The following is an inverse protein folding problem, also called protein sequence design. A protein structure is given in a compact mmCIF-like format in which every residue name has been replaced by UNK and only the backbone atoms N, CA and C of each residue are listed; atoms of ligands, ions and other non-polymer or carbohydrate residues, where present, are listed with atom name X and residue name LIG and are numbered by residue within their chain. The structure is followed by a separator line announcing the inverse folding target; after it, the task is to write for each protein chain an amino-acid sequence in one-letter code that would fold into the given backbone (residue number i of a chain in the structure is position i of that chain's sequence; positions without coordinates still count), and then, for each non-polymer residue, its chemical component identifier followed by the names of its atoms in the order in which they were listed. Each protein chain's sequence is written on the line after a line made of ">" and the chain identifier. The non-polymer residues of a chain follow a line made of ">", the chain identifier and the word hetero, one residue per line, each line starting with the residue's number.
data_IF_321228615527
#
_entry.id   IF_321228615527
#
_cell.length_a   1.000
_cell.length_b   1.000
_cell.length_c   1.000
_cell.angle_alpha   90.00
_cell.angle_beta   90.00
_cell.angle_gamma   90.00
#
_symmetry.space_group_name_H-M   'P 1'
#
loop_
_entity.id
_entity.type
_entity.pdbx_description
1 polymer ?
#
# COMPACT_ATOMS: atom_id res chain seq x y z
N UNK A 1 33.00 -59.98 13.83
CA UNK A 1 33.20 -58.48 14.47
C UNK A 1 32.38 -57.41 13.33
N UNK A 2 31.59 -57.17 12.45
CA UNK A 2 31.55 -56.52 11.48
C UNK A 2 30.14 -56.88 10.79
N UNK A 3 29.25 -56.72 11.47
CA UNK A 3 27.61 -56.98 10.86
C UNK A 3 26.56 -56.00 11.94
N UNK A 4 27.48 -55.39 13.37
CA UNK A 4 26.35 -54.31 13.86
C UNK A 4 26.25 -53.41 13.46
N UNK A 5 27.18 -52.49 12.38
CA UNK A 5 26.92 -51.27 12.19
C UNK A 5 26.08 -50.36 11.50
N UNK A 6 25.65 -51.98 10.00
CA UNK A 6 25.21 -51.25 9.01
C UNK A 6 23.71 -51.22 9.36
N UNK A 7 22.67 -51.54 10.18
CA UNK A 7 21.56 -51.73 10.60
C UNK A 7 21.19 -50.28 11.81
N UNK A 8 21.73 -49.89 12.03
CA UNK A 8 21.94 -48.46 12.82
C UNK A 8 22.18 -47.44 12.09
N UNK A 9 22.94 -47.43 11.05
CA UNK A 9 23.31 -46.37 10.06
C UNK A 9 21.60 -46.09 8.86
N UNK A 10 21.54 -47.49 8.88
CA UNK A 10 20.14 -47.46 7.93
C UNK A 10 19.13 -47.08 8.96
N UNK A 11 18.28 -47.33 9.87
CA UNK A 11 18.05 -46.10 11.41
C UNK A 11 18.08 -44.50 11.38
N UNK A 12 19.48 -44.44 11.39
CA UNK A 12 19.61 -43.27 11.40
C UNK A 12 18.84 -42.32 9.80
N UNK A 13 19.23 -42.75 8.69
CA UNK A 13 19.15 -41.65 7.47
C UNK A 13 17.43 -42.15 7.19
N UNK A 14 16.85 -43.32 8.07
CA UNK A 14 15.23 -43.41 7.81
C UNK A 14 14.14 -42.24 8.66
N UNK A 15 15.31 -42.31 10.08
CA UNK A 15 14.91 -40.91 11.06
C UNK A 15 15.16 -39.03 10.51
N UNK A 16 16.67 -39.42 9.16
CA UNK A 16 16.47 -37.83 9.08
C UNK A 16 15.73 -37.65 7.77
N UNK A 17 15.07 -38.57 7.07
CA UNK A 17 14.15 -38.67 6.25
C UNK A 17 13.33 -38.42 6.72
N UNK A 18 12.58 -39.07 7.33
CA UNK A 18 11.39 -39.10 8.33
C UNK A 18 10.99 -37.27 9.00
N UNK A 19 12.36 -36.96 9.47
CA UNK A 19 12.51 -35.31 9.89
C UNK A 19 12.02 -34.61 8.49
N UNK A 20 12.51 -34.47 7.49
CA UNK A 20 12.33 -33.79 6.94
C UNK A 20 11.46 -33.44 5.90
N UNK A 21 10.77 -35.18 5.71
CA UNK A 21 9.19 -35.14 5.73
C UNK A 21 8.14 -34.26 6.44
N UNK A 22 8.68 -34.29 7.89
CA UNK A 22 7.36 -33.66 8.59
C UNK A 22 7.55 -31.75 8.10
N UNK A 23 8.97 -31.62 8.61
CA UNK A 23 8.99 -30.36 8.24
C UNK A 23 8.53 -30.01 6.82
N UNK A 24 9.07 -30.55 5.38
CA UNK A 24 8.34 -30.37 4.15
C UNK A 24 6.97 -30.11 4.56
N UNK A 25 6.06 -31.17 5.25
CA UNK A 25 4.27 -31.13 5.47
C UNK A 25 4.11 -29.65 6.30
N UNK A 26 4.84 -29.37 7.33
CA UNK A 26 4.58 -28.46 8.20
C UNK A 26 4.76 -27.18 7.46
N UNK A 27 5.53 -27.06 6.99
CA UNK A 27 5.57 -25.74 5.86
C UNK A 27 4.88 -25.24 4.57
N UNK A 28 3.72 -26.30 4.04
CA UNK A 28 2.70 -26.13 3.63
C UNK A 28 1.50 -26.04 3.96
N UNK A 29 1.26 -26.00 5.15
CA UNK A 29 0.03 -25.58 6.13
C UNK A 29 0.30 -23.75 6.21
N UNK A 30 0.17 -22.89 5.30
CA UNK A 30 0.15 -21.65 5.05
C UNK A 30 -1.51 -21.20 5.38
N UNK A 31 -1.80 -20.12 5.77
CA UNK A 31 -2.95 -19.55 6.59
C UNK A 31 -3.85 -19.31 5.20
N UNK A 32 -4.75 -19.72 4.82
CA UNK A 32 -5.63 -19.94 3.40
C UNK A 32 -6.12 -18.36 3.32
N UNK A 33 -5.36 -17.43 3.00
CA UNK A 33 -5.71 -15.62 2.86
C UNK A 33 -6.42 -15.60 1.67
N UNK A 34 -7.04 -16.80 0.72
CA UNK A 34 -8.06 -16.92 -0.30
C UNK A 34 -9.23 -16.44 -0.05
N UNK A 35 -9.72 -16.89 1.15
CA UNK A 35 -10.99 -16.70 2.03
C UNK A 35 -11.52 -15.16 2.04
N UNK A 36 -10.60 -14.45 2.51
CA UNK A 36 -10.59 -12.97 2.89
C UNK A 36 -10.57 -12.24 1.52
N UNK A 37 -9.26 -12.82 0.21
CA UNK A 37 -9.23 -11.95 -0.78
C UNK A 37 -11.22 -12.26 -1.26
N UNK A 38 -11.58 -13.66 -1.69
CA UNK A 38 -12.91 -13.82 -2.08
C UNK A 38 -13.91 -12.79 -1.49
N UNK A 39 -13.71 -12.90 -0.16
CA UNK A 39 -14.69 -11.68 0.50
C UNK A 39 -14.95 -10.60 0.02
N UNK A 40 -13.31 -9.44 -0.11
CA UNK A 40 -13.47 -8.74 -0.78
C UNK A 40 -13.38 -8.27 -2.25
N UNK A 41 -13.73 -9.34 -2.90
CA UNK A 41 -13.81 -9.57 -4.73
C UNK A 41 -15.25 -9.66 -4.43
N UNK A 42 -15.88 -10.10 -3.31
CA UNK A 42 -17.28 -10.07 -3.70
C UNK A 42 -18.28 -8.72 -2.76
N UNK A 43 -17.63 -8.26 -2.07
CA UNK A 43 -17.74 -6.99 -1.72
C UNK A 43 -17.47 -6.25 -3.18
N UNK A 44 -16.44 -5.88 -3.84
CA UNK A 44 -16.18 -5.21 -4.75
C UNK A 44 -16.98 -4.77 -6.05
N UNK A 45 -17.22 -6.35 -6.09
CA UNK A 45 -18.48 -6.70 -7.64
C UNK A 45 -19.65 -6.16 -6.77
N UNK A 46 -20.39 -6.34 -5.68
CA UNK A 46 -21.60 -5.80 -5.06
C UNK A 46 -21.77 -3.82 -5.47
N UNK A 47 -20.73 -3.79 -5.06
CA UNK A 47 -20.40 -2.01 -5.16
C UNK A 47 -20.41 -1.65 -6.62
N UNK A 48 -19.79 -2.34 -7.45
CA UNK A 48 -19.99 -1.93 -8.83
C UNK A 48 -20.74 -2.21 -9.77
N UNK A 49 -22.21 -3.08 -9.43
CA UNK A 49 -23.56 -3.59 -9.76
C UNK A 49 -24.26 -2.21 -9.26
N UNK A 50 -24.22 -1.84 -7.72
CA UNK A 50 -25.30 -0.64 -7.35
C UNK A 50 -24.66 0.50 -7.97
N UNK A 51 -23.22 0.69 -8.51
CA UNK A 51 -23.04 1.81 -9.57
C UNK A 51 -22.97 1.72 -10.71
N UNK A 52 -23.35 1.04 -11.50
CA UNK A 52 -24.05 0.35 -12.50
C UNK A 52 -25.67 0.67 -12.78
N UNK A 53 -26.75 0.43 -11.48
CA UNK A 53 -27.72 0.79 -11.40
C UNK A 53 -28.08 1.91 -11.44
N UNK A 54 -27.56 2.94 -10.56
CA UNK A 54 -27.22 4.13 -9.96
C UNK A 54 -27.08 4.90 -11.48
N UNK A 55 -26.26 4.40 -12.29
CA UNK A 55 -25.70 5.03 -13.86
C UNK A 55 -26.97 4.77 -14.67
N UNK A 56 -27.67 3.70 -14.62
CA UNK A 56 -28.51 3.29 -15.54
C UNK A 56 -29.76 4.32 -15.14
N UNK A 57 -29.94 4.08 -13.77
CA UNK A 57 -30.89 5.12 -13.40
C UNK A 57 -30.99 6.54 -13.35
N UNK A 58 -29.57 6.99 -13.69
CA UNK A 58 -29.39 8.70 -14.31
C UNK A 58 -29.30 8.84 -15.93
N UNK A 59 -28.83 7.65 -16.68
CA UNK A 59 -29.40 7.65 -18.20
C UNK A 59 -30.95 7.52 -18.46
N UNK A 60 -31.60 6.95 -17.25
CA UNK A 60 -32.99 7.00 -18.16
C UNK A 60 -34.03 7.91 -17.47
N UNK A 61 -33.30 9.02 -16.59
CA UNK A 61 -33.79 10.25 -16.22
C UNK A 61 -33.73 11.03 -17.01
N UNK A 62 -32.15 10.68 -18.29
CA UNK A 62 -32.23 11.97 -19.02
C UNK A 62 -32.35 11.80 -19.98
N UNK A 63 -33.20 11.59 -20.80
CA UNK A 63 -33.89 12.03 -22.31
C UNK A 63 -34.13 13.32 -22.62
N UNK A 64 -32.93 13.83 -23.08
CA UNK A 64 -32.85 14.80 -24.06
C UNK A 64 -31.82 14.59 -24.78
N UNK A 65 -32.20 14.06 -26.14
CA UNK A 65 -32.08 14.14 -27.61
C UNK A 65 -30.45 13.62 -27.69
N UNK A 66 -30.37 12.29 -28.94
CA UNK A 66 -29.76 12.72 -29.93
C UNK A 66 -29.69 13.91 -30.55
N UNK A 67 -28.54 14.16 -30.91
CA UNK A 67 -27.43 14.32 -32.39
C UNK A 67 -26.62 14.97 -31.85
N UNK A 68 -25.34 14.14 -31.95
CA UNK A 68 -24.38 14.11 -32.68
C UNK A 68 -23.19 13.63 -33.57
N UNK A 69 -23.56 14.28 -34.67
CA UNK A 69 -22.69 13.28 -35.69
C UNK A 69 -21.58 13.26 -35.91
N UNK A 70 -20.48 12.44 -35.99
CA UNK A 70 -18.96 12.40 -35.97
C UNK A 70 -18.57 13.45 -36.71
N UNK A 71 -18.06 14.49 -36.41
CA UNK A 71 -17.26 15.52 -36.75
C UNK A 71 -16.50 16.29 -36.39
N UNK A 72 -15.58 15.85 -36.83
CA UNK A 72 -13.99 16.63 -36.86
C UNK A 72 -13.37 16.62 -34.91
N UNK A 73 -12.28 16.12 -34.88
CA UNK A 73 -11.51 15.93 -33.79
C UNK A 73 -10.44 17.50 -33.48
N UNK A 74 -10.51 18.44 -34.50
CA UNK A 74 -10.15 19.50 -34.42
C UNK A 74 -11.03 20.54 -33.55
N UNK A 75 -11.85 20.19 -33.94
CA UNK A 75 -12.93 21.77 -33.20
C UNK A 75 -13.20 21.24 -31.36
N UNK A 76 -13.64 19.55 -31.06
CA UNK A 76 -13.02 19.17 -30.19
C UNK A 76 -12.36 19.66 -28.87
N UNK A 77 -11.27 19.82 -29.61
CA UNK A 77 -10.03 20.44 -28.38
C UNK A 77 -9.87 21.95 -28.34
N UNK A 78 -10.19 22.44 -29.50
CA UNK A 78 -10.92 24.09 -29.65
C UNK A 78 -11.74 24.44 -28.23
N UNK A 79 -12.71 23.80 -28.77
CA UNK A 79 -13.93 23.97 -28.09
C UNK A 79 -13.45 23.65 -26.40
N UNK A 80 -12.88 22.65 -25.88
CA UNK A 80 -12.13 22.42 -24.38
C UNK A 80 -11.27 23.57 -24.30
N UNK A 81 -10.52 23.93 -24.84
CA UNK A 81 -9.30 25.25 -24.67
C UNK A 81 -9.97 26.73 -24.81
N UNK A 82 -11.44 26.63 -24.98
CA UNK A 82 -12.19 27.59 -24.94
C UNK A 82 -12.89 27.87 -23.72
N UNK A 83 -13.40 26.75 -23.38
CA UNK A 83 -13.98 26.68 -22.06
C UNK A 83 -13.19 26.36 -20.90
N UNK A 84 -11.63 25.67 -21.05
CA UNK A 84 -10.56 26.32 -20.17
C UNK A 84 -10.34 27.44 -19.87
N UNK A 85 -10.32 28.22 -20.72
CA UNK A 85 -10.07 30.15 -21.03
C UNK A 85 -10.97 30.36 -20.05
N UNK A 86 -12.28 29.91 -20.02
CA UNK A 86 -13.27 30.94 -19.66
C UNK A 86 -13.86 30.45 -18.26
N UNK A 87 -13.37 28.89 -18.00
CA UNK A 87 -13.28 28.66 -16.10
C UNK A 87 -12.37 29.17 -15.90
N UNK A 88 -11.21 29.40 -16.29
CA UNK A 88 -9.67 30.38 -15.65
C UNK A 88 -10.39 31.68 -15.68
N UNK A 89 -11.25 32.67 -16.58
CA UNK A 89 -11.44 33.84 -16.36
C UNK A 89 -12.91 33.92 -15.33
N UNK A 90 -14.04 32.90 -15.44
CA UNK A 90 -14.57 32.31 -14.32
C UNK A 90 -13.96 32.51 -12.64
N UNK A 91 -13.08 32.10 -12.68
CA UNK A 91 -12.29 31.37 -11.36
C UNK A 91 -11.65 33.14 -10.69
N UNK A 92 -10.99 33.61 -11.65
CA UNK A 92 -10.26 34.84 -11.48
C UNK A 92 -11.26 35.95 -11.27
N UNK A 93 -12.67 36.15 -11.77
CA UNK A 93 -13.62 37.02 -11.43
C UNK A 93 -13.92 36.91 -10.20
N UNK A 94 -14.28 35.60 -9.51
CA UNK A 94 -14.97 35.06 -8.26
C UNK A 94 -13.90 35.28 -7.12
N UNK A 95 -12.39 36.13 -7.35
CA UNK A 95 -11.76 36.39 -6.51
C UNK A 95 -11.60 38.19 -6.60
N UNK A 96 -12.45 38.96 -7.25
CA UNK A 96 -12.35 40.48 -7.40
C UNK A 96 -13.68 40.78 -6.70
N UNK A 97 -14.45 40.08 -6.42
CA UNK A 97 -15.42 40.92 -5.38
C UNK A 97 -15.74 40.16 -3.67
N UNK A 98 -15.73 40.78 -3.09
CA UNK A 98 -16.17 41.33 -1.85
C UNK A 98 -15.96 39.66 -1.24
N UNK A 99 -14.79 39.25 -0.52
CA UNK A 99 -14.46 37.52 0.21
C UNK A 99 -14.81 38.06 1.67
N UNK A 100 -15.74 37.80 2.12
CA UNK A 100 -16.04 37.24 3.28
C UNK A 100 -16.05 35.51 2.78
N UNK A 101 -15.14 35.13 2.14
CA UNK A 101 -15.15 33.64 1.51
C UNK A 101 -14.58 33.49 3.05
N UNK A 102 -14.90 32.60 4.21
CA UNK A 102 -14.23 32.17 4.40
C UNK A 102 -13.23 31.25 4.13
N UNK A 103 -12.38 31.06 4.13
CA UNK A 103 -10.76 30.01 3.71
C UNK A 103 -11.32 29.02 4.47
N UNK A 104 -11.63 27.54 3.57
CA UNK A 104 -11.65 27.00 4.62
C UNK A 104 -10.03 26.33 4.21
N UNK A 105 -9.21 26.94 5.50
CA UNK A 105 -8.05 25.87 5.75
C UNK A 105 -7.98 24.10 5.53
N UNK A 106 -9.24 24.05 5.68
CA UNK A 106 -8.83 22.72 5.62
C UNK A 106 -9.53 22.06 4.17
N UNK A 107 -9.66 20.85 3.55
CA UNK A 107 -10.27 19.83 2.58
C UNK A 107 -11.49 19.86 3.47
N UNK A 108 -12.52 19.33 3.16
CA UNK A 108 -13.19 18.07 3.73
C UNK A 108 -13.08 16.94 3.72
N UNK A 109 -13.11 15.91 4.33
CA UNK A 109 -12.83 14.79 4.55
C UNK A 109 -13.41 13.91 3.01
N UNK A 110 -14.36 14.15 2.77
CA UNK A 110 -15.04 13.64 1.73
C UNK A 110 -14.26 13.69 0.67
N UNK A 111 -13.42 15.48 0.45
CA UNK A 111 -12.51 15.50 -0.86
C UNK A 111 -11.28 14.98 -0.61
N UNK A 112 -10.57 14.82 0.93
CA UNK A 112 -9.37 14.35 0.74
C UNK A 112 -9.36 12.95 0.32
N UNK A 113 -10.53 11.66 0.18
CA UNK A 113 -11.54 10.40 -0.12
C UNK A 113 -10.98 10.35 -1.49
N UNK A 114 -11.86 11.13 -2.21
CA UNK A 114 -12.30 10.98 -2.85
C UNK A 114 -10.69 11.04 -4.38
N UNK A 115 -10.38 12.27 -3.88
CA UNK A 115 -8.78 12.68 -4.72
C UNK A 115 -8.12 11.63 -4.30
N UNK A 116 -7.64 10.83 -3.19
CA UNK A 116 -6.91 9.37 -3.00
C UNK A 116 -7.56 8.37 -3.68
N UNK A 117 -9.01 7.75 -3.30
CA UNK A 117 -9.40 7.37 -4.87
C UNK A 117 -9.56 7.47 -5.92
N UNK A 118 -9.38 8.21 -6.57
CA UNK A 118 -8.67 8.84 -8.21
C UNK A 118 -7.37 8.31 -8.47
N UNK A 119 -6.44 8.73 -7.52
CA UNK A 119 -5.12 8.42 -7.40
C UNK A 119 -4.85 7.30 -7.82
N UNK A 120 -5.75 6.18 -6.73
CA UNK A 120 -5.57 4.72 -6.42
C UNK A 120 -6.39 4.14 -7.81
N UNK A 121 -7.22 4.73 -8.39
CA UNK A 121 -7.75 3.86 -8.97
C UNK A 121 -7.62 4.02 -10.08
N UNK A 122 -6.80 4.92 -10.94
CA UNK A 122 -6.35 5.50 -12.12
C UNK A 122 -5.10 4.47 -11.83
N UNK A 123 -4.09 3.80 -10.98
CA UNK A 123 -2.85 2.82 -10.46
C UNK A 123 -3.30 1.96 -10.72
N UNK A 124 -4.63 1.17 -10.30
CA UNK A 124 -4.66 0.31 -10.63
C UNK A 124 -5.16 -0.38 -11.62
N UNK A 125 -5.77 0.67 -12.47
CA UNK A 125 -5.76 1.13 -14.15
C UNK A 125 -4.89 0.16 -15.18
N UNK A 126 -3.96 1.24 -14.18
CA UNK A 126 -2.69 0.65 -15.17
C UNK A 126 -1.84 0.00 -15.15
N UNK A 127 -1.84 -0.91 -13.63
CA UNK A 127 -1.15 -2.31 -13.50
C UNK A 127 -2.71 -3.08 -14.16
N UNK A 128 -4.06 -3.51 -14.13
CA UNK A 128 -4.95 -3.87 -15.13
C UNK A 128 -4.50 -3.68 -16.32
N UNK A 129 -4.67 -2.65 -16.72
CA UNK A 129 -4.32 -2.49 -18.37
C UNK A 129 -3.03 -3.40 -18.75
N UNK A 130 -1.88 -2.83 -18.10
CA UNK A 130 -0.64 -3.25 -18.42
C UNK A 130 -0.04 -4.97 -18.17
N UNK A 131 -1.39 -5.30 -16.88
CA UNK A 131 -1.45 -7.28 -17.05
C UNK A 131 -1.66 -7.87 -18.31
N UNK A 132 -2.61 -6.98 -18.68
CA UNK A 132 -3.80 -7.40 -20.06
C UNK A 132 -2.41 -7.52 -21.27
N UNK A 133 -2.28 -6.40 -21.60
CA UNK A 133 -1.74 -6.01 -22.56
C UNK A 133 -0.12 -7.08 -22.55
N UNK A 134 0.46 -7.40 -21.75
CA UNK A 134 1.38 -8.23 -21.71
C UNK A 134 1.08 -9.67 -22.11
N UNK A 135 -0.05 -10.12 -21.63
CA UNK A 135 -1.23 -11.30 -21.83
C UNK A 135 -0.85 -11.51 -23.11
N UNK A 136 -1.78 -10.09 -24.06
CA UNK A 136 -1.81 -10.08 -25.73
C UNK A 136 -0.05 -10.44 -25.99
N UNK A 137 0.79 -10.15 -25.30
CA UNK A 137 2.11 -10.09 -26.20
C UNK A 137 2.36 -11.53 -26.34
N UNK A 138 2.53 -12.03 -25.32
CA UNK A 138 2.66 -13.40 -25.17
C UNK A 138 2.10 -14.45 -26.41
N UNK A 139 1.25 -14.35 -26.84
CA UNK A 139 0.38 -14.60 -28.07
C UNK A 139 0.66 -14.22 -29.25
N UNK A 140 1.35 -13.26 -29.53
CA UNK A 140 1.80 -12.58 -30.89
C UNK A 140 2.70 -13.18 -31.82
N UNK A 141 2.82 -13.09 -33.09
CA UNK A 141 4.36 -13.31 -34.04
C UNK A 141 4.99 -12.87 -33.86
N UNK A 142 6.49 -12.90 -33.98
CA UNK A 142 7.51 -11.92 -33.46
C UNK A 142 7.49 -10.62 -34.36
N UNK A 143 6.82 -10.71 -36.05
CA UNK A 143 6.86 -9.28 -36.79
C UNK A 143 5.61 -8.71 -35.91
N UNK A 144 4.62 -8.96 -34.84
CA UNK A 144 3.55 -8.18 -34.43
C UNK A 144 4.08 -7.74 -32.94
N UNK A 145 5.36 -8.62 -32.44
CA UNK A 145 5.87 -7.95 -31.40
C UNK A 145 5.87 -7.20 -30.86
N UNK A 146 6.32 -6.13 -32.10
CA UNK A 146 8.00 -4.94 -32.16
C UNK A 146 6.62 -3.68 -32.01
N UNK A 147 5.71 -3.92 -32.92
CA UNK A 147 4.17 -3.09 -32.82
C UNK A 147 3.35 -2.92 -31.50
N UNK A 148 3.37 -4.03 -31.10
CA UNK A 148 2.82 -4.14 -29.95
C UNK A 148 3.46 -3.67 -28.36
N UNK A 149 4.71 -3.74 -28.85
CA UNK A 149 5.76 -3.26 -27.46
C UNK A 149 5.54 -2.01 -27.45
N UNK A 150 5.35 -1.11 -28.54
CA UNK A 150 5.18 0.41 -28.81
C UNK A 150 4.08 0.70 -28.15
N UNK A 151 2.58 0.42 -28.12
CA UNK A 151 1.51 0.16 -28.29
C UNK A 151 1.46 0.23 -25.98
N UNK A 152 2.63 -0.82 -25.83
CA UNK A 152 2.60 -0.93 -24.22
C UNK A 152 3.63 -0.08 -23.99
N UNK A 153 4.55 0.76 -24.20
CA UNK A 153 5.30 1.56 -24.30
C UNK A 153 4.66 2.59 -24.09
N UNK A 154 3.86 3.09 -25.23
CA UNK A 154 2.74 4.38 -25.12
C UNK A 154 1.78 4.43 -24.26
N UNK A 155 1.07 3.41 -24.05
CA UNK A 155 0.04 3.30 -22.92
C UNK A 155 0.57 3.40 -21.27
N UNK A 156 2.15 3.00 -20.96
CA UNK A 156 3.07 3.40 -19.77
C UNK A 156 3.16 4.89 -19.85
N UNK A 157 3.30 5.11 -20.81
CA UNK A 157 3.77 7.05 -20.84
C UNK A 157 3.17 7.62 -20.78
N UNK A 158 1.59 7.02 -21.36
CA UNK A 158 0.21 8.02 -21.00
C UNK A 158 0.01 8.08 -19.61
N UNK A 159 -0.12 6.66 -19.34
CA UNK A 159 -0.81 6.65 -17.52
C UNK A 159 0.61 7.03 -16.44
N UNK A 160 1.35 7.23 -17.29
CA UNK A 160 2.36 8.29 -15.90
C UNK A 160 2.14 9.88 -16.20
N UNK A 161 1.79 10.13 -17.14
CA UNK A 161 1.72 11.61 -17.42
C UNK A 161 0.05 11.66 -16.47
N UNK A 162 -0.77 11.02 -16.47
CA UNK A 162 -2.55 11.03 -15.92
C UNK A 162 -1.97 11.19 -14.68
N UNK A 163 -1.14 9.94 -13.79
CA UNK A 163 -0.83 9.90 -12.28
C UNK A 163 -0.04 10.63 -12.19
N UNK A 164 0.94 11.37 -12.65
CA UNK A 164 1.81 12.69 -12.77
C UNK A 164 0.89 13.96 -12.36
N UNK A 165 -0.15 14.31 -13.08
CA UNK A 165 -1.30 15.53 -13.17
C UNK A 165 -2.34 15.00 -12.36
N UNK A 166 -2.81 13.66 -12.21
CA UNK A 166 -3.68 13.58 -10.75
C UNK A 166 -2.85 13.66 -9.62
N UNK A 167 -1.71 13.50 -9.09
CA UNK A 167 -0.78 13.83 -7.84
C UNK A 167 -0.76 15.63 -7.52
N UNK A 168 -0.20 16.16 -8.87
CA UNK A 168 -0.06 17.74 -8.96
C UNK A 168 -1.46 18.66 -8.74
N UNK A 169 -2.65 17.67 -8.95
CA UNK A 169 -3.87 18.35 -8.16
C UNK A 169 -3.32 19.13 -6.73
N UNK A 170 -2.78 18.89 -5.94
CA UNK A 170 -2.39 18.91 -4.67
C UNK A 170 -1.74 20.06 -4.96
N UNK A 171 -0.95 20.76 -5.82
CA UNK A 171 -0.78 22.07 -6.03
C UNK A 171 -1.16 23.00 -6.34
N UNK A 172 -3.07 23.30 -6.67
CA UNK A 172 -3.30 24.36 -7.38
C UNK A 172 -4.94 24.36 -6.10
N UNK A 173 -5.06 22.56 -5.74
CA UNK A 173 -6.42 22.82 -4.72
C UNK A 173 -6.62 24.05 -3.29
N UNK A 174 -5.07 24.06 -3.38
CA UNK A 174 -5.14 25.40 -1.97
C UNK A 174 -5.04 24.39 -0.54
N UNK A 175 -4.73 22.75 -0.74
CA UNK A 175 -4.74 22.26 0.64
C UNK A 175 -3.33 21.93 1.05
N UNK A 176 -2.49 22.19 0.18
CA UNK A 176 -1.07 21.65 0.54
C UNK A 176 -0.44 22.00 2.31
N UNK A 177 -0.56 23.24 2.32
CA UNK A 177 -0.04 23.73 4.20
C UNK A 177 -0.96 22.77 4.91
N UNK A 178 -2.09 22.47 4.42
CA UNK A 178 -2.77 22.00 5.32
C UNK A 178 -2.63 20.41 5.64
N UNK A 179 -2.69 19.82 4.33
CA UNK A 179 -1.43 18.26 4.19
C UNK A 179 -0.31 18.30 4.98
N UNK A 180 0.25 18.74 5.00
CA UNK A 180 1.38 19.16 5.32
C UNK A 180 1.83 19.24 7.06
N UNK A 181 0.85 20.08 7.71
CA UNK A 181 0.44 20.42 8.84
C UNK A 181 -0.53 19.07 9.44
N UNK A 182 -1.30 18.55 8.56
CA UNK A 182 -2.47 17.19 9.54
C UNK A 182 -1.24 16.17 9.43
N UNK A 183 -0.40 15.74 8.14
CA UNK A 183 0.52 14.74 8.52
C UNK A 183 1.71 14.91 9.26
N UNK A 184 2.18 16.01 9.59
CA UNK A 184 3.16 16.74 11.38
C UNK A 184 2.46 16.06 12.44
N UNK A 185 1.05 16.52 12.46
CA UNK A 185 -0.03 16.10 13.58
C UNK A 185 0.15 14.94 13.93
N UNK A 186 -0.55 14.28 12.82
CA UNK A 186 -0.90 12.89 12.87
C UNK A 186 0.23 12.14 13.18
N UNK A 187 1.59 12.62 12.54
CA UNK A 187 3.18 11.66 12.70
C UNK A 187 3.45 12.02 14.69
N UNK A 188 3.25 13.36 15.12
CA UNK A 188 3.49 13.60 16.43
C UNK A 188 3.06 12.50 17.13
N UNK A 189 1.35 12.28 16.87
CA UNK A 189 0.84 11.85 17.78
C UNK A 189 0.68 10.66 17.95
N UNK A 190 1.10 9.66 16.80
CA UNK A 190 1.56 8.46 16.58
C UNK A 190 2.79 8.37 17.54
N UNK A 191 3.84 9.07 17.29
CA UNK A 191 5.07 8.83 18.03
C UNK A 191 4.90 8.72 19.61
N UNK A 192 4.15 9.89 19.56
CA UNK A 192 3.61 10.01 21.22
C UNK A 192 2.93 8.53 21.96
N UNK A 193 2.32 7.97 21.01
CA UNK A 193 1.16 7.13 21.42
C UNK A 193 2.49 5.43 21.47
N UNK A 194 3.51 5.99 20.55
CA UNK A 194 4.19 4.80 20.47
C UNK A 194 5.13 4.70 21.50
N UNK A 195 5.74 6.27 21.79
CA UNK A 195 6.73 6.33 23.46
C UNK A 195 6.14 6.19 24.19
N UNK A 196 4.46 6.31 24.87
CA UNK A 196 3.59 6.00 25.81
C UNK A 196 3.70 4.93 25.75
N UNK A 197 3.68 3.41 25.01
CA UNK A 197 3.46 2.30 24.69
C UNK A 197 4.96 1.66 25.36
N UNK A 198 5.98 2.47 24.59
CA UNK A 198 7.63 1.79 24.90
C UNK A 198 7.80 2.09 26.15
N UNK A 199 7.23 3.02 26.84
CA UNK A 199 7.69 3.60 28.32
C UNK A 199 6.82 3.83 29.23
N UNK A 200 6.07 2.35 29.90
CA UNK A 200 5.28 2.22 30.60
C UNK A 200 5.50 2.83 32.39
N UNK A 201 4.86 3.65 32.96
CA UNK A 201 5.18 4.03 34.46
C UNK A 201 4.85 3.01 34.96
N UNK A 202 4.50 1.78 34.89
CA UNK A 202 4.81 0.46 35.85
C UNK A 202 6.48 -0.03 35.37
N UNK A 203 7.30 -0.68 36.60
CA UNK A 203 8.02 -1.26 36.67
C UNK A 203 8.13 -2.38 35.00
N UNK A 204 9.30 -2.19 34.36
CA UNK A 204 9.20 -2.87 33.35
C UNK A 204 9.09 -4.73 33.22
N UNK A 205 9.56 -5.03 34.10
CA UNK A 205 9.10 -6.46 34.87
C UNK A 205 7.71 -6.95 35.28
N UNK A 206 7.07 -6.03 35.57
CA UNK A 206 5.14 -5.70 36.15
C UNK A 206 4.28 -5.60 35.08
N UNK A 207 5.14 -5.76 33.52
CA UNK A 207 3.92 -5.07 32.46
C UNK A 207 4.50 -6.27 31.15
N UNK A 208 2.94 -6.56 31.22
CA UNK A 208 3.20 -7.80 29.73
C UNK A 208 3.40 -7.10 28.44
N UNK A 209 4.51 -7.32 28.17
CA UNK A 209 5.72 -7.47 26.94
C UNK A 209 5.21 -8.37 25.82
N UNK A 210 6.04 -7.60 24.41
CA UNK A 210 6.07 -8.87 23.27
C UNK A 210 7.80 -8.67 22.96
N UNK A 211 8.33 -10.07 22.68
CA UNK A 211 8.88 -9.97 22.68
C UNK A 211 9.61 -10.62 21.45
N UNK A 212 10.59 -10.05 20.76
CA UNK A 212 11.14 -10.42 19.10
C UNK A 212 12.66 -10.49 19.00
N UNK A 213 12.98 -11.43 18.34
CA UNK A 213 14.51 -11.40 17.79
C UNK A 213 14.35 -11.32 16.86
N UNK A 214 15.47 -10.35 16.44
CA UNK A 214 16.00 -9.63 15.17
C UNK A 214 16.48 -11.06 13.91
N UNK A 215 17.36 -11.87 15.37
CA UNK A 215 18.66 -12.45 13.77
C UNK A 215 17.19 -13.67 13.08
N UNK A 216 16.68 -13.31 12.35
CA UNK A 216 15.69 -14.07 11.18
C UNK A 216 17.03 -14.60 10.38
N UNK A 217 16.57 -15.80 9.91
CA UNK A 217 17.87 -16.22 8.72
C UNK A 217 17.66 -15.56 7.51
N UNK A 218 17.93 -14.43 7.54
CA UNK A 218 17.71 -13.60 6.22
C UNK A 218 18.41 -12.41 6.12
N UNK A 219 18.34 -11.64 5.09
CA UNK A 219 19.23 -10.35 4.97
C UNK A 219 18.58 -9.40 5.33
N UNK A 220 19.54 -8.14 5.84
CA UNK A 220 18.86 -6.44 6.50
C UNK A 220 17.61 -6.42 6.36
N UNK A 221 16.96 -5.97 5.71
CA UNK A 221 15.76 -5.76 5.53
C UNK A 221 14.59 -6.66 5.51
N UNK A 222 14.95 -7.72 5.62
CA UNK A 222 14.15 -8.98 5.82
C UNK A 222 14.00 -8.99 7.65
N UNK A 223 14.91 -8.92 8.15
CA UNK A 223 15.07 -8.70 9.36
C UNK A 223 14.48 -7.23 10.51
N UNK A 224 14.85 -6.08 9.54
CA UNK A 224 14.03 -4.76 9.92
C UNK A 224 12.61 -5.27 9.90
N UNK A 225 12.12 -5.79 8.89
CA UNK A 225 10.66 -5.83 8.35
C UNK A 225 9.80 -6.75 9.35
N UNK A 226 10.99 -7.82 9.83
CA UNK A 226 10.61 -8.88 10.95
C UNK A 226 10.31 -8.04 12.55
N UNK A 227 11.51 -6.94 12.57
CA UNK A 227 11.17 -5.87 14.11
C UNK A 227 10.07 -5.36 13.75
N UNK A 228 10.11 -4.64 12.83
CA UNK A 228 8.44 -3.84 12.44
C UNK A 228 7.29 -4.57 12.81
N UNK A 229 7.46 -5.93 12.20
CA UNK A 229 5.84 -6.63 12.09
C UNK A 229 5.45 -7.07 13.62
N UNK A 230 6.77 -7.31 14.21
CA UNK A 230 6.80 -7.53 16.01
C UNK A 230 5.96 -5.87 16.34
N UNK A 231 6.87 -4.63 16.13
CA UNK A 231 6.38 -4.15 16.68
C UNK A 231 4.89 -3.21 16.33
N UNK A 232 4.26 -3.70 15.18
CA UNK A 232 3.02 -3.29 14.70
C UNK A 232 2.07 -4.30 15.70
N UNK A 233 2.09 -5.62 16.02
CA UNK A 233 1.72 -6.66 16.67
C UNK A 233 2.08 -5.98 18.24
N UNK A 234 2.73 -5.47 18.92
CA UNK A 234 3.13 -4.94 19.91
C UNK A 234 2.18 -3.77 20.06
N UNK A 235 1.88 -3.03 19.08
CA UNK A 235 1.35 -2.13 19.33
C UNK A 235 -0.19 -2.24 19.23
N UNK A 236 -0.42 -3.26 18.46
CA UNK A 236 -2.11 -3.59 18.09
C UNK A 236 -2.60 -4.21 19.94
N UNK A 237 -1.62 -4.94 20.59
CA UNK A 237 -2.00 -5.60 21.70
C UNK A 237 -1.61 -4.61 22.87
N UNK A 238 -1.25 -3.29 22.98
CA UNK A 238 -0.93 -2.39 23.99
C UNK A 238 0.23 -3.02 24.33
N UNK A 239 0.93 -3.56 24.03
CA UNK A 239 2.18 -3.92 24.78
C UNK A 239 3.41 -3.40 24.67
N UNK A 240 4.54 -3.21 25.20
CA UNK A 240 5.84 -2.90 25.36
C UNK A 240 6.66 -3.91 24.37
N UNK A 241 7.56 -4.01 23.17
CA UNK A 241 8.47 -4.53 22.62
C UNK A 241 9.83 -4.63 23.14
N UNK A 242 9.97 -5.65 23.16
CA UNK A 242 11.63 -6.31 23.67
C UNK A 242 12.13 -6.85 22.79
N UNK A 243 13.46 -6.03 21.87
CA UNK A 243 13.99 -6.56 20.63
C UNK A 243 15.19 -7.10 20.83
N UNK A 244 15.65 -8.48 20.91
CA UNK A 244 16.63 -9.47 21.01
C UNK A 244 17.32 -9.01 19.81
N UNK A 245 18.69 -8.87 19.75
CA UNK A 245 19.59 -8.42 19.04
C UNK A 245 20.49 -8.91 18.81
N UNK A 246 21.42 -9.60 19.97
CA UNK A 246 22.61 -10.05 20.88
C UNK A 246 23.00 -11.17 19.71
N UNK A 247 24.05 -11.05 19.24
CA UNK A 247 24.72 -11.90 18.11
C UNK A 247 24.29 -11.24 16.21
N UNK A 248 23.77 -9.91 16.76
CA UNK A 248 23.03 -9.64 14.82
C UNK A 248 24.43 -9.78 14.07
N UNK A 249 23.93 -10.52 13.15
CA UNK A 249 25.13 -10.91 11.68
C UNK A 249 25.54 -8.87 11.40
N UNK A 250 24.83 -8.38 11.60
CA UNK A 250 25.17 -6.79 10.92
C UNK A 250 25.93 -6.43 11.77
N UNK A 251 25.58 -6.64 13.24
CA UNK A 251 26.62 -6.10 14.17
C UNK A 251 26.22 -6.85 15.42
N UNK A 252 27.25 -7.32 15.94
CA UNK A 252 27.65 -8.30 17.06
C UNK A 252 27.28 -7.71 18.59
N UNK A 253 27.50 -6.24 18.27
CA UNK A 253 27.19 -5.67 19.79
C UNK A 253 25.37 -5.39 20.14
N UNK A 254 24.72 -5.38 18.93
CA UNK A 254 23.34 -5.30 18.61
C UNK A 254 22.71 -4.19 18.06
N UNK A 255 21.31 -4.16 17.87
CA UNK A 255 20.84 -3.24 17.74
C UNK A 255 20.91 -2.03 18.01
N UNK A 256 20.60 -1.77 19.23
CA UNK A 256 21.20 -0.24 20.29
C UNK A 256 22.62 0.27 19.64
N UNK A 257 23.48 -0.48 19.07
CA UNK A 257 24.89 0.24 18.91
C UNK A 257 25.21 0.98 17.68
N UNK A 258 23.46 0.68 16.86
CA UNK A 258 23.44 1.61 15.53
C UNK A 258 22.13 2.35 15.81
N UNK A 259 21.21 2.00 16.23
CA UNK A 259 19.86 2.95 15.93
C UNK A 259 19.44 2.43 18.21
N UNK A 260 18.51 3.71 18.12
CA UNK A 260 18.13 3.80 19.36
C UNK A 260 17.46 2.74 20.10
N UNK A 261 17.62 2.04 21.16
CA UNK A 261 16.46 0.64 21.51
C UNK A 261 14.64 1.43 21.39
N UNK A 262 14.00 0.22 21.23
CA UNK A 262 12.96 0.93 21.19
C UNK A 262 12.07 1.05 22.68
N UNK A 263 13.28 0.86 23.50
CA UNK A 263 12.46 1.90 24.37
C UNK A 263 13.47 2.09 25.53
N UNK A 264 13.15 3.29 26.40
CA UNK A 264 14.30 4.19 26.94
C UNK A 264 14.36 2.95 28.36
N UNK A 265 13.16 2.78 29.06
CA UNK A 265 13.13 2.05 30.02
C UNK A 265 12.84 0.75 30.38
N UNK A 266 12.56 0.57 29.72
CA UNK A 266 11.67 -0.91 29.33
C UNK A 266 12.39 -1.88 28.28
N UNK A 267 13.53 -2.01 28.42
CA UNK A 267 14.58 -2.89 28.10
C UNK A 267 14.96 -4.08 28.69
N UNK A 268 14.74 -4.51 29.84
CA UNK A 268 15.66 -5.37 30.12
C UNK A 268 15.03 -6.67 29.85
N UNK A 269 15.92 -7.37 28.94
CA UNK A 269 15.95 -9.18 29.28
C UNK A 269 16.23 -9.57 30.71
N UNK A 270 15.62 -9.83 31.83
CA UNK A 270 15.75 -10.51 32.63
C UNK A 270 15.30 -11.82 32.32
N UNK A 271 16.80 -12.37 32.06
CA UNK A 271 16.47 -13.71 31.64
C UNK A 271 16.03 -15.00 32.52
#
# INVERSE_FOLDING_TARGET
>A
MLLFGNKFYLIFISLWIFGLYCIFTSFHSTPNNNKVFEDRIEYLQNEVDSLRQKLAQLQSGNNINDQVKVGNENVQCQTLENEMKRLKRALRSKNGGDGTTSSREEPSMEYEKLRRKIEMQARELTYFTTDQLNKISGKLTDDDKQKWDNVILRFADQSRVLLASIRNITEVDGYQLWREREHASLSKLMQARLNSLQSPIKPCENVKRVTCNINKGCGYGCEIHHAMHCFHIAYAIGRPLILFSDGWRYNSGGFDQIFLPPSQNCTTSSA
#
